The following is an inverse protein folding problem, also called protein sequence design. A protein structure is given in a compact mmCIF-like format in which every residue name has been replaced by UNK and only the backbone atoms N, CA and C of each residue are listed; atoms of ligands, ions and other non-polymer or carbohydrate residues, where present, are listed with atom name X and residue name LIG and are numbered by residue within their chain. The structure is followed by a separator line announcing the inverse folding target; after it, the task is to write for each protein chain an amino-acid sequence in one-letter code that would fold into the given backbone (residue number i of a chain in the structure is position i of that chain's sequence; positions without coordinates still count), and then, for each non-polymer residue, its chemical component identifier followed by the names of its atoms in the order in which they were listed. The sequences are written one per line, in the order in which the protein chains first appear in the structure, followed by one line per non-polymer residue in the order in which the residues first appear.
data_IF_259332718507
#
_entry.id   IF_259332718507
#
_cell.length_a   1.000
_cell.length_b   1.000
_cell.length_c   1.000
_cell.angle_alpha   90.00
_cell.angle_beta   90.00
_cell.angle_gamma   90.00
#
_symmetry.space_group_name_H-M   'P 1'
#
loop_
_entity.id
_entity.type
_entity.pdbx_description
1 polymer ?
#
# COMPACT_ATOMS: atom_id res chain seq x y z
N UNK A 1 3.78 -23.03 -23.08
CA UNK A 1 4.83 -22.81 -22.87
C UNK A 1 5.19 -21.08 -21.88
N UNK A 2 4.45 -20.37 -22.47
CA UNK A 2 4.07 -18.91 -21.58
C UNK A 2 3.54 -18.92 -20.09
N UNK A 3 2.64 -19.68 -19.70
CA UNK A 3 1.78 -19.76 -18.57
C UNK A 3 2.70 -20.44 -17.67
N UNK A 4 3.65 -21.83 -18.00
CA UNK A 4 4.33 -21.63 -16.73
C UNK A 4 5.35 -20.93 -16.20
N UNK A 5 6.09 -20.46 -16.76
CA UNK A 5 7.38 -19.46 -16.36
C UNK A 5 6.27 -18.39 -15.36
N UNK A 6 5.01 -17.47 -15.65
CA UNK A 6 4.19 -16.77 -14.90
C UNK A 6 3.99 -17.31 -13.35
N UNK A 7 3.52 -18.62 -13.64
CA UNK A 7 2.92 -19.16 -11.93
C UNK A 7 4.75 -19.89 -11.35
N UNK A 8 5.51 -19.81 -12.14
CA UNK A 8 6.85 -20.15 -11.50
C UNK A 8 7.57 -18.43 -11.27
N UNK A 9 7.65 -17.25 -11.45
CA UNK A 9 7.88 -15.80 -11.42
C UNK A 9 7.11 -15.52 -10.62
N UNK A 10 5.97 -15.49 -10.61
CA UNK A 10 4.93 -15.16 -9.17
C UNK A 10 5.14 -16.29 -7.71
N UNK A 11 5.40 -17.12 -7.49
CA UNK A 11 5.89 -18.17 -6.74
C UNK A 11 6.80 -18.07 -6.32
N UNK A 12 8.16 -17.36 -7.10
CA UNK A 12 9.35 -17.36 -6.42
C UNK A 12 9.20 -15.85 -6.24
N UNK A 13 9.18 -15.03 -6.45
CA UNK A 13 8.60 -13.65 -5.90
C UNK A 13 7.85 -13.91 -4.60
N UNK A 14 6.77 -14.53 -4.30
CA UNK A 14 6.02 -14.91 -3.11
C UNK A 14 6.89 -15.75 -1.89
N UNK A 15 7.78 -16.44 -2.51
CA UNK A 15 8.90 -17.08 -1.82
C UNK A 15 9.99 -16.71 -1.21
N UNK A 16 10.74 -15.76 -2.22
CA UNK A 16 11.93 -14.67 -2.05
C UNK A 16 10.87 -13.76 -1.16
N UNK A 17 10.02 -13.04 -1.05
CA UNK A 17 9.29 -12.44 -0.10
C UNK A 17 9.35 -12.70 1.44
N UNK A 18 8.72 -14.57 1.43
CA UNK A 18 8.80 -14.98 2.63
C UNK A 18 10.02 -14.94 3.18
N UNK A 19 11.26 -15.44 2.60
CA UNK A 19 12.66 -15.70 3.17
C UNK A 19 12.79 -14.73 4.08
N UNK A 20 12.77 -13.33 2.85
CA UNK A 20 13.20 -11.72 3.48
C UNK A 20 12.80 -11.94 4.89
N UNK A 21 11.57 -11.23 5.12
CA UNK A 21 10.56 -11.64 5.81
C UNK A 21 10.87 -12.62 7.21
N UNK A 22 11.23 -13.69 7.24
CA UNK A 22 11.34 -14.64 8.19
C UNK A 22 13.19 -14.00 8.74
N UNK A 23 13.97 -13.94 7.66
CA UNK A 23 15.17 -13.07 8.02
C UNK A 23 15.08 -12.15 9.11
N UNK A 24 14.35 -10.78 8.64
CA UNK A 24 13.89 -9.89 9.81
C UNK A 24 13.27 -10.43 10.74
N UNK A 25 12.19 -11.84 10.72
CA UNK A 25 11.65 -12.29 11.95
C UNK A 25 12.55 -12.79 13.46
N UNK A 26 14.00 -12.94 13.15
CA UNK A 26 14.77 -13.01 14.16
C UNK A 26 14.86 -12.27 14.87
N UNK A 27 15.65 -11.48 14.52
CA UNK A 27 15.71 -10.12 15.47
C UNK A 27 14.98 -9.57 16.58
N UNK A 28 13.59 -9.50 15.90
CA UNK A 28 12.44 -9.81 16.49
C UNK A 28 12.00 -10.36 17.74
N UNK A 29 11.90 -11.50 17.63
CA UNK A 29 11.78 -12.80 18.29
C UNK A 29 12.75 -13.02 19.08
N UNK A 30 14.53 -13.03 18.61
CA UNK A 30 14.92 -12.95 20.28
C UNK A 30 14.82 -11.73 20.75
N UNK A 31 14.80 -10.23 20.21
CA UNK A 31 13.93 -9.50 21.25
C UNK A 31 13.33 -9.69 22.33
N UNK A 32 11.95 -10.48 21.76
CA UNK A 32 11.00 -10.53 22.67
C UNK A 32 11.37 -11.29 23.97
N UNK A 33 11.97 -12.40 23.97
CA UNK A 33 12.57 -13.59 24.72
C UNK A 33 13.60 -12.74 26.13
N UNK A 34 14.01 -11.23 25.98
CA UNK A 34 15.04 -10.34 26.92
C UNK A 34 14.06 -9.17 26.93
N UNK A 35 13.26 -8.66 26.69
CA UNK A 35 12.12 -7.97 27.07
C UNK A 35 11.44 -7.74 27.58
N UNK A 36 11.56 -7.22 29.30
CA UNK A 36 11.02 -6.99 30.17
C UNK A 36 10.21 -6.25 30.15
N UNK A 37 8.98 -6.42 29.80
CA UNK A 37 7.70 -4.86 29.96
C UNK A 37 6.31 -5.48 28.88
N UNK A 38 5.33 -5.96 30.17
CA UNK A 38 3.95 -6.26 29.39
C UNK A 38 3.01 -4.96 28.90
N UNK A 39 3.64 -4.28 29.35
CA UNK A 39 2.48 -3.22 29.11
C UNK A 39 2.78 -2.41 27.67
N UNK A 40 3.72 -2.37 26.96
CA UNK A 40 3.94 -1.49 26.07
C UNK A 40 2.69 -2.08 24.88
N UNK A 41 2.35 -1.12 23.46
CA UNK A 41 1.92 -2.04 22.31
C UNK A 41 2.43 -2.83 21.51
N UNK A 42 4.00 -2.14 21.32
CA UNK A 42 4.91 -2.59 20.49
C UNK A 42 5.38 -3.79 21.42
N UNK A 43 5.79 -4.38 22.49
CA UNK A 43 5.90 -5.82 23.07
C UNK A 43 4.80 -6.57 22.51
N UNK A 44 3.23 -6.38 22.96
CA UNK A 44 2.18 -7.19 22.58
C UNK A 44 2.22 -7.17 21.42
N UNK A 45 2.37 -6.19 20.11
CA UNK A 45 2.54 -6.61 18.73
C UNK A 45 3.75 -8.04 18.61
N UNK A 46 4.98 -7.44 19.17
CA UNK A 46 6.11 -8.60 18.39
C UNK A 46 5.93 -9.32 19.38
N UNK A 47 5.62 -9.95 20.53
CA UNK A 47 5.50 -11.13 21.01
C UNK A 47 4.24 -12.21 20.19
N UNK A 48 3.56 -11.29 19.93
CA UNK A 48 2.22 -12.09 18.92
C UNK A 48 2.70 -12.47 17.41
N UNK A 49 3.62 -11.48 16.85
CA UNK A 49 4.63 -12.15 15.72
C UNK A 49 5.34 -12.97 16.00
N UNK A 50 6.12 -13.17 17.49
CA UNK A 50 7.34 -14.17 17.88
C UNK A 50 6.41 -14.96 17.92
N UNK A 51 5.50 -14.86 18.76
CA UNK A 51 4.57 -16.65 19.09
C UNK A 51 4.61 -17.16 17.55
N UNK A 52 3.74 -16.94 16.53
CA UNK A 52 3.36 -17.16 14.79
C UNK A 52 5.11 -17.36 14.10
N UNK A 53 5.74 -16.76 14.46
CA UNK A 53 7.32 -16.87 14.14
C UNK A 53 8.43 -18.10 13.77
N UNK A 54 7.82 -18.51 15.83
CA UNK A 54 8.32 -19.75 16.11
C UNK A 54 7.51 -21.23 16.00
N UNK A 55 6.66 -20.95 15.25
CA UNK A 55 5.53 -21.94 15.17
C UNK A 55 4.93 -22.17 13.97
N UNK A 56 5.83 -22.71 13.13
CA UNK A 56 6.02 -23.85 11.23
C UNK A 56 4.80 -24.27 11.42
N UNK A 57 3.96 -24.13 10.49
CA UNK A 57 2.83 -25.35 9.85
C UNK A 57 3.14 -26.42 9.53
N UNK A 58 3.80 -26.36 8.56
CA UNK A 58 4.58 -27.49 8.07
C UNK A 58 5.70 -27.72 7.55
N UNK A 59 6.42 -28.92 7.21
CA UNK A 59 7.69 -28.84 6.28
C UNK A 59 8.32 -28.25 5.49
N UNK A 60 7.86 -27.22 4.71
CA UNK A 60 7.85 -26.56 3.60
C UNK A 60 8.61 -24.74 4.50
N UNK A 61 7.51 -24.77 5.42
CA UNK A 61 8.07 -23.29 6.45
C UNK A 61 9.03 -24.04 6.98
N UNK A 62 9.20 -25.15 7.78
CA UNK A 62 10.69 -25.38 8.23
C UNK A 62 12.08 -24.86 7.38
N UNK A 63 11.88 -25.63 5.59
CA UNK A 63 12.66 -25.36 4.86
C UNK A 63 13.28 -24.04 4.69
N UNK A 64 11.78 -23.11 4.73
CA UNK A 64 11.95 -21.42 4.44
C UNK A 64 12.78 -20.74 5.18
N UNK A 65 12.55 -21.41 6.74
CA UNK A 65 13.20 -20.86 8.35
C UNK A 65 14.88 -21.34 7.56
N UNK A 66 15.27 -22.52 7.62
CA UNK A 66 16.57 -22.90 7.70
C UNK A 66 17.25 -21.82 6.26
N UNK A 67 17.00 -21.99 5.29
CA UNK A 67 17.21 -21.71 4.47
C UNK A 67 17.34 -19.78 4.78
N UNK A 68 16.31 -18.92 5.23
CA UNK A 68 16.31 -17.77 5.49
C UNK A 68 17.39 -17.73 6.36
N UNK A 69 17.91 -18.61 7.50
CA UNK A 69 18.78 -18.48 8.51
C UNK A 69 20.22 -18.58 8.34
N UNK A 70 20.29 -19.69 7.25
CA UNK A 70 21.74 -20.18 6.43
C UNK A 70 21.95 -18.74 5.75
N UNK A 71 21.28 -17.74 4.78
CA UNK A 71 21.53 -17.13 3.98
C UNK A 71 21.57 -15.36 4.46
N UNK A 72 20.82 -15.27 6.38
CA UNK A 72 21.15 -14.30 6.29
C UNK A 72 22.12 -13.50 6.45
N UNK A 73 23.28 -14.00 7.08
CA UNK A 73 24.47 -13.01 7.06
C UNK A 73 25.00 -12.38 6.04
N UNK A 74 24.93 -13.41 4.64
CA UNK A 74 25.78 -12.89 3.71
C UNK A 74 24.44 -12.12 3.18
N UNK A 75 23.00 -12.46 3.14
CA UNK A 75 22.03 -11.07 2.19
C UNK A 75 21.72 -10.16 3.07
N UNK A 76 22.23 -10.20 4.31
CA UNK A 76 22.56 -8.68 5.37
C UNK A 76 23.14 -7.93 4.94
N UNK A 77 24.37 -8.40 4.55
CA UNK A 77 25.87 -7.93 4.10
C UNK A 77 25.88 -7.28 2.98
N UNK A 78 25.36 -8.02 2.03
CA UNK A 78 25.28 -7.71 0.66
C UNK A 78 23.81 -6.58 0.44
N UNK A 79 23.11 -6.44 1.23
CA UNK A 79 21.88 -6.14 1.16
C UNK A 79 22.21 -4.68 1.68
N UNK A 80 22.97 -4.19 2.76
CA UNK A 80 23.84 -3.30 3.44
C UNK A 80 24.63 -2.13 2.73
N UNK A 81 25.61 -3.20 2.13
CA UNK A 81 26.32 -2.55 1.16
C UNK A 81 25.60 -2.05 -0.43
N UNK A 82 24.72 -2.98 -0.78
CA UNK A 82 24.04 -2.35 -1.89
C UNK A 82 23.17 -1.44 -1.60
N UNK A 83 22.49 -0.91 -0.80
CA UNK A 83 21.60 0.07 -0.36
C UNK A 83 22.61 1.45 -0.16
N UNK A 84 23.60 0.91 0.74
CA UNK A 84 24.65 2.26 0.93
C UNK A 84 25.51 2.91 -0.10
N UNK A 85 25.58 1.24 -0.70
CA UNK A 85 26.75 2.31 -2.42
C UNK A 85 25.49 3.29 -3.08
N UNK A 86 24.24 2.56 -3.35
CA UNK A 86 23.20 3.47 -4.04
C UNK A 86 22.77 4.36 -3.40
N UNK A 87 22.78 5.06 -1.96
CA UNK A 87 22.25 6.07 -1.72
C UNK A 87 22.93 7.11 -0.78
N UNK A 88 23.92 6.43 -0.12
CA UNK A 88 25.31 6.58 0.78
C UNK A 88 25.50 8.32 0.84
N UNK A 89 26.12 8.32 -0.67
CA UNK A 89 27.04 9.71 -1.12
C UNK A 89 25.78 10.51 -1.11
N UNK A 90 24.57 10.75 -1.42
CA UNK A 90 23.14 11.06 -1.89
C UNK A 90 22.83 11.61 -0.26
N UNK A 91 22.72 11.03 1.17
CA UNK A 91 22.28 11.06 2.09
C UNK A 91 23.72 11.33 2.96
N UNK A 92 25.03 11.21 2.79
CA UNK A 92 25.35 11.99 3.47
C UNK A 92 26.15 14.03 2.73
N UNK A 93 25.56 13.76 1.48
CA UNK A 93 25.65 15.22 1.17
C UNK A 93 24.79 15.84 1.81
N UNK A 94 23.29 15.37 2.03
CA UNK A 94 22.06 16.28 2.17
C UNK A 94 21.77 16.10 3.56
N UNK A 95 22.17 15.37 4.19
CA UNK A 95 22.18 14.96 5.78
C UNK A 95 23.30 14.87 7.04
N UNK A 96 24.38 14.98 6.21
CA UNK A 96 25.58 14.43 7.17
C UNK A 96 25.92 13.92 7.66
N UNK A 97 25.34 12.40 7.76
CA UNK A 97 25.29 11.12 8.44
C UNK A 97 26.42 10.74 7.20
N UNK A 98 27.98 10.59 7.68
CA UNK A 98 29.13 9.86 6.96
C UNK A 98 28.44 8.40 6.52
N UNK A 99 28.98 7.51 5.17
CA UNK A 99 28.18 6.77 4.82
C UNK A 99 28.93 5.67 5.54
N UNK A 100 29.73 5.39 6.75
CA UNK A 100 30.22 4.25 7.13
C UNK A 100 29.67 4.01 8.29
N UNK A 101 28.81 5.32 8.98
CA UNK A 101 27.99 5.28 10.24
C UNK A 101 26.83 4.61 9.63
N UNK A 102 26.26 5.14 8.12
CA UNK A 102 25.10 4.39 7.80
C UNK A 102 25.19 3.14 7.51
N UNK A 103 26.05 2.46 7.08
CA UNK A 103 26.29 0.63 7.19
C UNK A 103 26.78 0.18 8.41
N UNK A 104 26.83 0.99 9.87
CA UNK A 104 26.74 0.57 11.25
C UNK A 104 25.57 0.84 11.77
N UNK A 105 24.52 1.84 11.28
CA UNK A 105 23.23 2.07 11.46
C UNK A 105 22.54 0.69 11.13
N UNK A 106 22.64 0.86 9.83
CA UNK A 106 21.78 -0.77 9.30
C UNK A 106 21.82 -1.88 10.31
N UNK A 107 22.83 -2.45 10.47
CA UNK A 107 23.31 -3.58 11.23
C UNK A 107 22.84 -3.09 12.99
N UNK A 108 23.33 -1.69 13.21
CA UNK A 108 22.63 -1.73 14.41
C UNK A 108 21.20 -1.98 14.50
N UNK A 109 20.19 -1.07 13.62
CA UNK A 109 19.19 -1.55 13.69
C UNK A 109 18.44 -2.58 13.73
N UNK A 110 18.79 -3.35 12.33
CA UNK A 110 19.08 -4.83 12.26
C UNK A 110 18.58 -5.61 13.48
N UNK A 111 19.43 -5.13 14.11
CA UNK A 111 19.81 -6.33 15.83
C UNK A 111 18.90 -5.83 16.37
N UNK A 112 18.76 -4.34 16.69
CA UNK A 112 17.76 -4.22 17.90
C UNK A 112 16.14 -3.81 17.36
N UNK A 113 16.02 -3.92 16.42
CA UNK A 113 14.48 -3.78 15.60
C UNK A 113 14.09 -4.40 14.52
N UNK A 114 14.57 -5.38 13.79
CA UNK A 114 14.51 -6.22 12.59
C UNK A 114 14.38 -5.48 11.83
N UNK A 115 14.80 -3.75 11.63
CA UNK A 115 14.74 -2.98 10.48
C UNK A 115 15.66 -3.32 9.50
N UNK A 116 15.56 -3.86 8.00
CA UNK A 116 16.28 -4.55 6.94
C UNK A 116 16.79 -3.31 6.48
N UNK A 117 18.51 -3.39 5.86
CA UNK A 117 18.81 -2.29 4.69
C UNK A 117 18.15 -1.52 3.84
N UNK A 118 16.89 -2.06 3.17
CA UNK A 118 15.83 -0.81 2.63
C UNK A 118 14.94 0.17 3.48
N UNK A 119 14.54 -0.12 4.65
CA UNK A 119 13.46 0.13 5.32
C UNK A 119 14.56 1.59 6.29
N UNK A 120 16.42 1.48 6.60
CA UNK A 120 16.65 2.56 6.86
C UNK A 120 16.67 3.69 5.86
N UNK A 121 16.51 3.73 4.77
CA UNK A 121 16.22 4.69 3.35
C UNK A 121 15.01 5.04 3.30
N UNK A 122 14.20 3.70 3.45
CA UNK A 122 12.57 4.28 3.32
C UNK A 122 12.29 4.81 4.61
N UNK A 123 12.37 4.76 5.67
CA UNK A 123 11.93 5.59 6.62
C UNK A 123 13.12 6.78 7.24
N UNK A 124 13.73 6.96 6.54
CA UNK A 124 14.74 8.28 6.95
C UNK A 124 15.32 8.02 7.91
N UNK A 125 15.56 6.91 8.39
CA UNK A 125 16.56 6.43 10.16
C UNK A 125 18.19 6.86 9.33
N UNK A 126 18.34 7.32 8.38
CA UNK A 126 19.60 8.22 8.83
C UNK A 126 19.08 9.42 9.20
N UNK A 127 18.43 10.15 9.31
CA UNK A 127 17.96 11.70 10.45
C UNK A 127 17.72 10.72 11.60
N UNK A 128 18.31 11.56 12.31
CA UNK A 128 18.51 11.25 13.90
C UNK A 128 17.46 11.33 14.73
N UNK A 129 16.30 12.44 14.38
CA UNK A 129 15.34 12.04 15.11
C UNK A 129 14.59 10.87 14.32
N UNK A 130 13.81 10.31 12.97
CA UNK A 130 13.85 9.53 12.59
C UNK A 130 13.78 8.07 13.09
N UNK A 131 15.32 7.88 13.89
CA UNK A 131 16.24 6.99 14.12
C UNK A 131 15.93 6.83 16.00
N UNK A 132 15.41 7.60 16.52
CA UNK A 132 15.20 7.63 17.84
C UNK A 132 14.17 6.51 18.01
N UNK A 133 13.21 6.97 17.23
CA UNK A 133 11.84 6.62 17.04
C UNK A 133 11.70 4.92 16.22
N UNK A 134 12.94 4.06 15.89
CA UNK A 134 12.90 3.43 15.09
C UNK A 134 12.66 2.04 15.33
N UNK A 135 12.36 1.64 17.03
CA UNK A 135 11.33 0.57 17.56
C UNK A 135 9.82 1.25 17.12
N UNK A 136 9.40 2.36 16.83
CA UNK A 136 7.91 2.58 16.31
C UNK A 136 7.67 2.18 15.07
N UNK A 137 8.74 2.05 14.28
CA UNK A 137 8.18 1.53 13.27
C UNK A 137 7.98 -0.03 12.91
N UNK A 138 6.59 -0.10 12.56
CA UNK A 138 5.75 -1.55 11.63
C UNK A 138 6.54 -2.07 10.83
N UNK A 139 6.87 -3.31 10.48
CA UNK A 139 7.88 -3.99 9.50
C UNK A 139 6.92 -4.47 8.44
N UNK A 140 7.07 -4.39 7.68
CA UNK A 140 6.30 -5.32 6.61
C UNK A 140 6.03 -7.32 7.76
N UNK A 141 6.89 -7.32 7.83
CA UNK A 141 7.31 -8.94 8.42
C UNK A 141 6.22 -8.74 9.99
N UNK A 142 6.00 -7.77 10.79
CA UNK A 142 4.73 -8.07 11.88
C UNK A 142 3.88 -7.53 10.88
N UNK A 143 3.33 -7.07 10.42
CA UNK A 143 2.11 -7.08 10.03
C UNK A 143 1.10 -8.05 8.93
N UNK A 144 2.09 -8.09 7.24
CA UNK A 144 1.34 -9.08 6.36
C UNK A 144 1.83 -10.90 6.82
N UNK A 145 2.96 -10.67 7.28
CA UNK A 145 3.08 -12.23 8.00
C UNK A 145 3.06 -12.39 9.28
N UNK A 146 1.84 -11.66 10.27
CA UNK A 146 2.06 -11.71 11.72
C UNK A 146 0.78 -11.12 12.17
N UNK A 147 0.69 -10.12 12.73
CA UNK A 147 -0.58 -9.00 12.98
C UNK A 147 -1.87 -9.77 11.95
N UNK A 148 -1.55 -8.96 10.44
CA UNK A 148 -2.74 -8.98 10.05
C UNK A 148 -3.49 -10.61 9.72
N UNK A 149 -2.81 -11.62 8.94
CA UNK A 149 -3.36 -13.17 8.80
C UNK A 149 -3.92 -13.09 10.41
N UNK A 150 -3.54 -13.49 11.43
CA UNK A 150 -4.17 -13.56 12.97
C UNK A 150 -5.11 -12.81 12.98
N UNK A 151 -5.66 -11.26 12.67
CA UNK A 151 -6.75 -10.87 12.68
C UNK A 151 -7.70 -10.99 12.20
N UNK A 152 -7.51 -11.50 10.48
CA UNK A 152 -7.85 -12.18 9.62
C UNK A 152 -8.78 -13.16 10.20
N UNK A 153 -7.79 -13.86 10.51
CA UNK A 153 -8.63 -15.47 10.49
C UNK A 153 -9.36 -15.50 11.60
N UNK A 154 -9.69 -14.59 12.58
CA UNK A 154 -10.57 -14.61 13.47
C UNK A 154 -12.10 -14.43 12.94
N UNK A 155 -12.02 -13.74 11.80
CA UNK A 155 -13.19 -13.25 10.98
C UNK A 155 -13.31 -14.27 9.90
N UNK A 156 -13.91 -15.30 10.13
CA UNK A 156 -14.16 -16.91 9.27
C UNK A 156 -14.65 -16.65 8.16
N UNK A 157 -15.01 -15.26 7.80
CA UNK A 157 -15.65 -15.03 6.73
C UNK A 157 -15.33 -14.62 5.28
N UNK A 158 -15.71 -14.86 4.28
CA UNK A 158 -14.92 -14.19 2.78
C UNK A 158 -15.50 -12.69 2.93
N UNK A 159 -14.37 -12.17 2.81
CA UNK A 159 -14.66 -10.37 2.52
C UNK A 159 -14.98 -10.02 1.16
N UNK A 160 -15.52 -9.14 0.87
CA UNK A 160 -15.61 -8.00 -0.58
C UNK A 160 -14.22 -7.50 -1.01
N UNK A 161 -13.49 -7.43 -0.11
CA UNK A 161 -12.31 -6.94 0.23
C UNK A 161 -11.36 -7.93 -0.55
N UNK A 162 -10.51 -6.93 -1.90
CA UNK A 162 -9.39 -7.77 -2.87
C UNK A 162 -10.35 -8.44 -3.87
N UNK A 163 -11.51 -8.86 -4.00
CA UNK A 163 -12.55 -8.69 -5.81
C UNK A 163 -13.09 -7.08 -5.76
N UNK A 164 -12.90 -6.66 -7.03
CA UNK A 164 -12.99 -5.18 -7.34
C UNK A 164 -14.87 -5.32 -7.22
N UNK A 165 -14.80 -6.74 -7.91
CA UNK A 165 -16.54 -6.56 -8.19
C UNK A 165 -17.14 -6.64 -7.10
N UNK A 166 -17.14 -7.56 -6.20
CA UNK A 166 -17.99 -7.74 -5.13
C UNK A 166 -17.61 -6.64 -4.01
N UNK A 167 -16.74 -5.96 -3.92
CA UNK A 167 -16.52 -4.84 -3.56
C UNK A 167 -17.41 -3.68 -3.71
N UNK A 168 -17.80 -3.59 -4.69
CA UNK A 168 -18.46 -2.44 -5.24
C UNK A 168 -19.75 -2.72 -5.44
N UNK A 169 -20.17 -3.67 -5.81
CA UNK A 169 -21.85 -4.21 -5.24
C UNK A 169 -21.78 -3.81 -3.59
N UNK A 170 -21.37 -4.68 -2.88
CA UNK A 170 -21.08 -4.22 -1.15
C UNK A 170 -21.63 -2.97 -1.10
N UNK A 171 -20.60 -1.96 -1.66
CA UNK A 171 -20.54 -0.55 -1.31
C UNK A 171 -21.88 -0.06 -1.97
N UNK A 172 -22.41 -0.28 -2.76
CA UNK A 172 -23.74 0.17 -3.91
C UNK A 172 -24.93 -0.82 -2.68
N UNK A 173 -24.81 -1.97 -1.78
CA UNK A 173 -25.83 -2.19 -0.91
C UNK A 173 -25.74 -1.63 0.04
N UNK A 174 -24.93 -0.85 0.60
CA UNK A 174 -24.91 -0.13 1.85
C UNK A 174 -25.22 1.71 1.51
N UNK A 175 -25.11 1.94 0.11
CA UNK A 175 -25.45 3.44 -0.15
C UNK A 175 -23.97 4.08 -0.38
N UNK A 176 -22.90 3.38 -0.14
CA UNK A 176 -21.30 4.06 -0.29
C UNK A 176 -21.01 4.63 -1.47
N UNK A 177 -20.48 5.63 -1.87
CA UNK A 177 -19.87 6.45 -3.07
C UNK A 177 -19.29 5.45 -3.61
N UNK A 178 -19.28 4.72 -4.73
CA UNK A 178 -17.88 3.77 -5.66
C UNK A 178 -17.90 4.20 -6.64
N UNK A 179 -16.72 3.87 -7.12
CA UNK A 179 -16.63 3.97 -8.47
C UNK A 179 -17.72 3.06 -9.42
N UNK A 180 -18.93 3.42 -10.38
CA UNK A 180 -19.32 2.81 -10.75
C UNK A 180 -18.56 1.65 -12.15
N UNK A 181 -19.34 0.57 -11.81
CA UNK A 181 -18.56 -0.79 -12.95
C UNK A 181 -19.63 -0.24 -14.26
N UNK A 182 -18.91 -0.34 -15.09
CA UNK A 182 -19.94 -0.23 -16.72
C UNK A 182 -20.10 -1.37 -17.25
N UNK A 183 -18.99 -2.21 -17.23
CA UNK A 183 -18.79 -3.83 -17.42
C UNK A 183 -17.95 -4.38 -16.91
N UNK A 184 -18.17 -5.64 -16.96
CA UNK A 184 -17.52 -7.28 -16.65
C UNK A 184 -16.86 -8.17 -17.88
N UNK A 185 -15.72 -8.39 -18.62
CA UNK A 185 -15.81 -9.80 -19.10
C UNK A 185 -15.17 -10.43 -18.19
N UNK A 186 -15.53 -11.77 -18.49
CA UNK A 186 -15.21 -12.85 -17.97
C UNK A 186 -15.34 -14.46 -19.16
N UNK A 187 -14.31 -15.13 -19.06
CA UNK A 187 -14.60 -16.11 -20.21
C UNK A 187 -15.22 -16.21 -21.34
N UNK A 188 -14.41 -15.07 -21.64
CA UNK A 188 -14.94 -14.71 -23.45
C UNK A 188 -16.15 -13.91 -23.36
N UNK A 189 -17.22 -13.53 -22.51
CA UNK A 189 -18.17 -12.89 -22.38
C UNK A 189 -17.95 -11.21 -21.85
N UNK A 190 -18.97 -10.95 -22.18
CA UNK A 190 -19.61 -9.55 -21.38
C UNK A 190 -20.53 -9.51 -20.94
N UNK A 191 -20.85 -9.37 -19.13
CA UNK A 191 -22.07 -9.01 -18.84
C UNK A 191 -22.08 -7.35 -18.53
N UNK A 192 -22.92 -7.11 -19.44
CA UNK A 192 -23.08 -5.41 -19.93
C UNK A 192 -23.90 -4.97 -18.79
N UNK A 193 -23.96 -3.94 -18.46
CA UNK A 193 -25.16 -2.95 -18.10
C UNK A 193 -24.95 -2.08 -19.45
N UNK A 194 -25.84 -1.34 -19.48
CA UNK A 194 -26.50 -1.54 -21.46
C UNK A 194 -25.68 -0.12 -21.53
N UNK A 195 -24.95 -0.13 -22.52
CA UNK A 195 -24.45 0.53 -23.19
C UNK A 195 -22.55 0.77 -22.96
N UNK A 196 -21.58 0.41 -23.18
CA UNK A 196 -20.19 1.32 -22.86
C UNK A 196 -20.59 2.57 -23.29
N UNK A 197 -19.98 3.78 -21.86
CA UNK A 197 -20.46 4.88 -22.51
C UNK A 197 -19.47 5.62 -23.36
N UNK A 198 -20.41 6.47 -24.42
CA UNK A 198 -19.40 7.08 -25.07
C UNK A 198 -18.10 8.68 -23.96
N UNK A 199 -17.36 7.63 -23.51
CA UNK A 199 -16.71 8.21 -22.29
C UNK A 199 -14.99 8.18 -22.44
N UNK A 200 -14.00 8.16 -21.87
CA UNK A 200 -12.64 7.98 -21.64
C UNK A 200 -13.01 7.02 -20.61
N UNK A 201 -12.44 5.97 -20.62
CA UNK A 201 -12.35 4.49 -19.82
C UNK A 201 -11.18 4.21 -18.97
N UNK A 202 -11.60 3.58 -17.98
CA UNK A 202 -10.74 3.00 -16.95
C UNK A 202 -10.40 1.26 -17.17
N UNK A 203 -9.93 0.22 -17.44
CA UNK A 203 -9.81 -1.13 -17.31
C UNK A 203 -8.79 -1.37 -16.60
N UNK A 204 -9.51 -2.63 -15.75
CA UNK A 204 -8.22 -3.12 -14.45
C UNK A 204 -8.55 -4.52 -14.51
N UNK A 205 -7.87 -5.68 -14.04
CA UNK A 205 -8.21 -6.89 -13.62
C UNK A 205 -9.16 -6.85 -12.49
N UNK A 206 -10.22 -7.73 -12.26
CA UNK A 206 -11.11 -7.67 -10.89
C UNK A 206 -10.07 -8.13 -9.81
N UNK A 207 -9.18 -8.82 -9.66
CA UNK A 207 -8.04 -9.36 -8.75
C UNK A 207 -6.68 -8.90 -9.10
N UNK A 208 -6.37 -8.00 -8.65
CA UNK A 208 -5.11 -7.58 -8.93
C UNK A 208 -4.46 -6.29 -7.76
N UNK A 209 -2.96 -6.32 -7.59
CA UNK A 209 -2.75 -5.72 -6.58
C UNK A 209 -1.97 -4.42 -7.41
N UNK A 210 -1.79 -3.27 -6.83
CA UNK A 210 -0.40 -2.17 -7.06
C UNK A 210 -1.15 -1.77 -8.64
N UNK A 211 -2.50 -1.88 -9.21
CA UNK A 211 -2.29 -1.26 -10.73
C UNK A 211 -1.71 -1.54 -11.88
N UNK A 212 -1.17 -3.12 -11.43
CA UNK A 212 -0.92 -4.57 -12.52
C UNK A 212 -1.89 -4.72 -13.68
N UNK A 213 -1.69 -4.21 -14.42
CA UNK A 213 -2.56 -4.32 -16.07
C UNK A 213 -3.90 -3.27 -15.88
N UNK A 214 -3.64 -2.44 -15.06
CA UNK A 214 -4.60 -1.25 -15.45
C UNK A 214 -4.54 -0.69 -16.90
N UNK A 215 -4.83 -0.20 -17.69
CA UNK A 215 -5.10 0.57 -18.69
C UNK A 215 -6.19 1.68 -18.89
N UNK A 216 -5.78 2.50 -19.51
CA UNK A 216 -6.32 3.92 -20.02
C UNK A 216 -6.76 4.28 -21.39
N UNK A 217 -7.72 4.15 -21.83
CA UNK A 217 -8.45 4.59 -23.29
C UNK A 217 -9.15 5.67 -23.05
N UNK A 218 -8.50 6.88 -23.57
CA UNK A 218 -9.27 7.96 -23.77
C UNK A 218 -9.71 7.80 -25.68
N UNK A 219 -11.49 8.39 -25.27
CA UNK A 219 -12.18 8.53 -26.27
C UNK A 219 -12.40 9.47 -27.04
N UNK A 220 -12.33 8.96 -28.16
CA UNK A 220 -11.81 10.08 -29.66
C UNK A 220 -12.92 10.58 -30.53
N UNK A 221 -14.23 10.22 -29.92
CA UNK A 221 -15.39 10.14 -30.81
C UNK A 221 -15.75 9.25 -31.84
N UNK A 222 -17.03 9.10 -32.71
CA UNK A 222 -17.09 7.86 -33.30
C UNK A 222 -17.37 6.67 -33.04
N UNK A 223 -17.10 6.18 -31.67
CA UNK A 223 -17.01 4.71 -31.11
C UNK A 223 -15.48 4.24 -30.81
N UNK A 224 -14.45 5.67 -31.18
CA UNK A 224 -13.39 4.97 -31.07
C UNK A 224 -12.36 5.33 -30.07
N UNK A 225 -11.55 4.43 -29.33
CA UNK A 225 -10.94 4.62 -28.09
C UNK A 225 -9.71 4.33 -28.42
N UNK A 226 -8.64 5.16 -28.18
CA UNK A 226 -7.46 5.31 -28.02
C UNK A 226 -7.05 4.72 -26.64
N UNK A 227 -5.75 3.61 -26.49
CA UNK A 227 -5.25 3.44 -25.43
C UNK A 227 -4.24 4.38 -25.03
N UNK A 228 -3.67 4.33 -23.47
CA UNK A 228 -2.30 4.88 -23.05
C UNK A 228 -0.85 4.70 -24.16
N UNK A 229 -0.80 3.63 -24.96
CA UNK A 229 0.29 2.96 -25.33
C UNK A 229 -0.13 3.33 -27.01
N UNK A 230 -1.08 4.38 -27.27
CA UNK A 230 -1.19 5.02 -28.57
C UNK A 230 -2.24 4.07 -29.22
N UNK A 231 -2.62 2.48 -28.74
CA UNK A 231 -3.51 1.64 -29.75
C UNK A 231 -4.98 2.36 -29.82
N UNK A 232 -5.02 2.58 -31.15
CA UNK A 232 -6.66 3.31 -31.62
C UNK A 232 -7.32 1.55 -31.87
N UNK A 233 -8.27 1.63 -31.29
CA UNK A 233 -9.76 0.52 -31.39
C UNK A 233 -11.11 1.19 -31.96
N UNK A 234 -11.82 1.01 -32.24
CA UNK A 234 -13.21 0.87 -32.97
C UNK A 234 -13.78 0.21 -31.58
N UNK A 235 -15.22 0.62 -31.37
CA UNK A 235 -16.09 -0.57 -30.42
C UNK A 235 -15.70 -1.82 -30.32
N UNK A 236 -16.12 -2.41 -31.62
CA UNK A 236 -15.90 -3.98 -31.65
C UNK A 236 -14.34 -4.40 -30.99
N UNK A 237 -13.77 -4.05 -31.65
CA UNK A 237 -11.84 -4.21 -31.44
C UNK A 237 -11.69 -4.41 -30.14
N UNK A 238 -12.31 -3.25 -29.66
CA UNK A 238 -12.15 -2.89 -27.99
C UNK A 238 -12.50 -3.85 -27.21
N UNK A 239 -14.26 -4.43 -27.77
CA UNK A 239 -14.45 -5.21 -27.35
C UNK A 239 -13.98 -6.70 -27.21
N UNK A 240 -13.60 -7.01 -28.32
CA UNK A 240 -13.02 -8.35 -28.92
C UNK A 240 -11.92 -8.66 -27.92
N UNK A 241 -11.41 -7.34 -28.07
CA UNK A 241 -9.67 -7.33 -26.77
C UNK A 241 -10.41 -7.91 -25.41
N UNK A 242 -11.61 -7.07 -25.11
CA UNK A 242 -11.61 -7.30 -23.55
C UNK A 242 -11.95 -8.81 -23.28
N UNK A 243 -12.86 -9.25 -24.28
CA UNK A 243 -13.28 -10.86 -24.29
C UNK A 243 -12.15 -11.35 -24.17
N UNK A 244 -11.25 -11.41 -25.45
CA UNK A 244 -9.84 -12.36 -25.44
C UNK A 244 -9.11 -12.02 -24.08
N UNK A 245 -8.58 -10.77 -23.39
CA UNK A 245 -7.70 -11.16 -22.03
C UNK A 245 -8.96 -11.32 -20.85
N UNK A 246 -9.86 -11.60 -20.88
CA UNK A 246 -11.03 -11.95 -20.03
C UNK A 246 -10.55 -13.48 -19.76
N UNK A 247 -10.27 -14.18 -20.67
CA UNK A 247 -9.72 -15.83 -20.70
C UNK A 247 -8.88 -16.17 -19.58
N UNK A 248 -7.58 -14.84 -19.47
CA UNK A 248 -6.77 -15.11 -18.91
C UNK A 248 -6.89 -14.70 -17.24
N UNK A 249 -7.61 -13.66 -17.02
CA UNK A 249 -8.28 -12.91 -15.84
C UNK A 249 -9.54 -11.97 -15.91
N UNK A 250 -10.29 -12.23 -15.27
CA UNK A 250 -11.86 -11.26 -15.37
C UNK A 250 -11.02 -10.01 -15.58
N UNK A 251 -11.86 -9.22 -16.30
CA UNK A 251 -11.21 -7.39 -16.18
C UNK A 251 -13.21 -7.03 -16.08
N UNK A 252 -12.43 -5.95 -15.38
CA UNK A 252 -13.84 -4.72 -15.28
C UNK A 252 -13.25 -3.25 -15.67
N UNK A 253 -14.45 -2.75 -16.49
CA UNK A 253 -14.38 -1.52 -16.82
C UNK A 253 -15.26 -0.34 -15.98
N UNK A 254 -14.55 1.12 -15.85
CA UNK A 254 -14.91 1.83 -15.26
C UNK A 254 -15.03 3.19 -15.71
N UNK A 255 -15.77 4.02 -15.52
CA UNK A 255 -15.76 5.44 -16.44
C UNK A 255 -13.93 5.79 -15.69
N UNK A 256 -13.24 6.67 -16.35
CA UNK A 256 -12.03 7.17 -15.92
C UNK A 256 -12.65 8.72 -15.65
N UNK A 257 -12.18 8.97 -14.20
CA UNK A 257 -12.82 9.66 -12.85
C UNK A 257 -11.67 10.84 -13.52
N UNK A 258 -12.30 11.96 -13.71
CA UNK A 258 -11.24 13.33 -13.38
C UNK A 258 -11.38 13.37 -12.44
N UNK A 259 -9.81 14.32 -11.19
CA UNK A 259 -9.54 14.59 -10.17
C UNK A 259 -10.54 15.86 -9.96
N UNK A 260 -11.16 16.59 -8.85
CA UNK A 260 -11.85 17.49 -8.90
C UNK A 260 -10.65 19.04 -9.11
N UNK A 261 -11.26 20.33 -9.53
CA UNK A 261 -10.51 20.99 -9.44
C UNK A 261 -9.51 21.71 -8.81
N UNK A 262 -10.12 21.45 -7.32
CA UNK A 262 -9.42 22.00 -6.01
C UNK A 262 -8.24 20.83 -5.91
N UNK A 263 -7.99 19.81 -6.52
CA UNK A 263 -6.29 18.60 -6.22
C UNK A 263 -6.12 18.61 -7.77
N UNK A 264 -6.40 18.93 -8.84
CA UNK A 264 -6.12 18.63 -10.22
C UNK A 264 -4.77 18.89 -10.83
N UNK A 265 -4.46 20.25 -9.97
CA UNK A 265 -2.78 20.70 -10.09
C UNK A 265 -1.83 20.19 -9.41
N UNK A 266 -2.67 18.90 -8.24
CA UNK A 266 -1.38 18.31 -7.80
C UNK A 266 -1.46 16.74 -8.45
N UNK A 267 -1.65 16.68 -9.72
CA UNK A 267 -1.50 15.06 -10.67
C UNK A 267 -1.04 15.55 -12.00
N UNK A 268 -0.76 14.67 -12.47
CA UNK A 268 -0.24 14.98 -14.11
C UNK A 268 -1.32 14.05 -15.37
N UNK A 269 -2.72 13.94 -14.43
CA UNK A 269 -3.75 13.75 -15.19
C UNK A 269 -3.91 12.05 -15.03
N UNK A 270 -3.04 11.65 -13.66
CA UNK A 270 -4.03 10.17 -13.10
C UNK A 270 -5.13 10.58 -12.16
N UNK A 271 -5.93 10.02 -11.63
CA UNK A 271 -6.61 9.82 -10.79
C UNK A 271 -6.16 9.98 -9.44
N UNK A 272 -5.91 10.97 -8.72
CA UNK A 272 -4.83 10.95 -6.83
C UNK A 272 -5.80 10.51 -5.88
N UNK A 273 -5.31 9.55 -5.13
CA UNK A 273 -6.17 8.99 -4.02
C UNK A 273 -5.92 9.47 -2.65
N UNK A 274 -6.60 9.65 -1.77
CA UNK A 274 -6.24 9.19 -0.64
C UNK A 274 -5.88 8.05 0.14
N UNK A 275 -4.97 7.58 0.56
CA UNK A 275 -4.85 6.20 1.21
C UNK A 275 -5.08 6.67 2.74
N UNK A 276 -6.35 6.35 3.35
CA UNK A 276 -6.90 6.25 4.01
C UNK A 276 -6.84 4.93 5.43
N UNK A 277 -6.21 4.73 6.50
CA UNK A 277 -6.27 3.68 7.24
C UNK A 277 -7.09 3.72 8.63
N UNK A 278 -7.87 2.99 8.34
CA UNK A 278 -9.13 2.82 9.48
C UNK A 278 -8.97 1.75 10.90
N UNK A 279 -9.36 1.59 11.49
CA UNK A 279 -8.94 0.24 12.51
C UNK A 279 -10.35 0.48 13.82
N UNK A 280 -10.94 -0.76 13.57
CA UNK A 280 -11.90 -1.09 14.99
C UNK A 280 -11.39 -0.47 16.50
N UNK A 281 -11.88 0.76 16.84
CA UNK A 281 -11.37 0.68 18.12
C UNK A 281 -11.42 -0.34 19.66
N UNK A 282 -11.55 -0.24 20.40
CA UNK A 282 -11.71 -1.12 21.39
C UNK A 282 -13.03 -1.59 21.62
N UNK A 283 -14.05 -0.49 21.95
CA UNK A 283 -15.53 -0.61 21.39
C UNK A 283 -16.23 -1.17 20.30
N UNK A 284 -15.45 -1.44 19.61
CA UNK A 284 -15.88 -2.02 17.51
C UNK A 284 -16.06 -0.83 16.89
N UNK A 285 -15.63 0.10 17.17
CA UNK A 285 -16.59 1.20 16.24
C UNK A 285 -14.92 2.00 15.07
N UNK A 286 -15.20 1.72 14.24
CA UNK A 286 -14.20 2.60 13.05
C UNK A 286 -13.53 3.88 13.58
N UNK A 287 -12.41 3.76 13.62
CA UNK A 287 -11.35 4.95 14.04
C UNK A 287 -10.24 4.93 12.91
N UNK A 288 -10.32 6.32 12.16
CA UNK A 288 -9.22 6.60 11.46
C UNK A 288 -8.62 6.96 11.96
N UNK A 289 -7.18 5.82 11.42
CA UNK A 289 -5.53 5.72 11.91
C UNK A 289 -4.57 6.44 11.41
N UNK A 290 -5.18 6.68 10.23
CA UNK A 290 -3.56 7.52 9.45
C UNK A 290 -3.80 7.70 7.58
N UNK A 291 -3.22 8.65 7.34
CA UNK A 291 -4.02 8.98 5.95
C UNK A 291 -2.83 9.54 5.02
N UNK A 292 -2.80 9.44 3.60
CA UNK A 292 -1.96 10.07 3.03
C UNK A 292 -2.34 10.42 1.42
N UNK A 293 -2.03 11.20 0.79
CA UNK A 293 -2.03 11.78 -0.12
C UNK A 293 -1.32 11.27 -1.67
N UNK A 294 -1.69 10.53 -2.11
CA UNK A 294 -0.66 10.02 -3.55
C UNK A 294 -1.45 10.56 -4.66
N UNK A 295 0.36 10.65 -5.20
CA UNK A 295 -0.47 11.76 -6.13
C UNK A 295 0.85 10.89 -7.57
N UNK A 296 0.43 11.17 -8.75
CA UNK A 296 1.29 10.61 -9.56
C UNK A 296 2.47 11.59 -10.52
N UNK A 297 3.20 11.21 -10.55
CA UNK A 297 4.28 11.94 -11.54
C UNK A 297 5.02 11.44 -12.61
N UNK A 298 5.54 12.33 -13.69
CA UNK A 298 6.50 11.82 -14.54
C UNK A 298 5.30 11.25 -15.11
N UNK A 299 5.96 10.50 -16.72
CA UNK A 299 4.94 10.11 -17.73
C UNK A 299 4.07 8.59 -17.47
N UNK A 300 3.72 8.88 -16.19
CA UNK A 300 2.68 8.00 -15.55
C UNK A 300 1.43 8.22 -15.53
N UNK A 301 0.76 8.49 -15.90
CA UNK A 301 -0.79 9.11 -16.87
C UNK A 301 -1.87 8.36 -15.96
N UNK A 302 -1.52 6.85 -15.45
CA UNK A 302 -3.21 5.81 -15.52
C UNK A 302 -3.14 5.04 -14.35
N UNK A 303 -1.92 5.32 -13.22
CA UNK A 303 -2.42 5.17 -11.63
C UNK A 303 -1.46 6.12 -10.85
N UNK A 304 -1.84 6.70 -9.67
CA UNK A 304 -0.98 7.42 -8.89
C UNK A 304 -0.68 6.29 -7.70
N UNK A 305 -0.23 5.05 -7.77
CA UNK A 305 -0.01 4.34 -7.15
C UNK A 305 2.07 4.49 -6.74
N UNK A 306 2.56 5.01 -5.84
CA UNK A 306 3.84 4.98 -5.50
C UNK A 306 4.76 3.91 -6.43
N UNK A 307 4.68 2.83 -5.62
CA UNK A 307 5.01 1.67 -6.60
C UNK A 307 5.22 1.80 -8.08
N UNK A 308 4.33 2.26 -8.42
CA UNK A 308 4.45 2.53 -10.20
C UNK A 308 5.10 4.06 -10.50
N UNK A 309 6.05 4.68 -9.11
CA UNK A 309 6.80 5.77 -9.51
C UNK A 309 6.18 7.50 -9.37
N UNK A 310 4.74 7.29 -8.36
CA UNK A 310 4.33 8.12 -7.49
C UNK A 310 5.14 8.66 -6.91
N UNK A 311 4.48 9.66 -5.66
CA UNK A 311 4.68 10.53 -4.68
C UNK A 311 3.44 10.46 -3.76
N UNK A 312 3.98 10.45 -2.32
CA UNK A 312 2.40 10.41 -1.43
C UNK A 312 3.27 11.65 -0.31
N UNK A 313 2.67 12.79 0.35
CA UNK A 313 2.14 13.42 1.00
C UNK A 313 1.48 12.52 2.19
N UNK A 314 1.88 12.76 3.64
CA UNK A 314 1.10 12.59 5.05
C UNK A 314 0.49 14.08 5.33
N UNK A 315 -1.11 13.22 5.65
CA UNK A 315 -2.57 14.47 5.89
C UNK A 315 -2.79 14.22 7.44
N UNK A 316 -2.08 15.40 8.02
CA UNK A 316 -2.44 15.38 9.45
C UNK A 316 -3.83 15.26 9.34
N UNK A 317 -3.99 14.24 10.32
CA UNK A 317 -5.91 14.40 10.72
C UNK A 317 -6.49 15.19 11.34
N UNK A 318 -6.17 15.84 11.81
CA UNK A 318 -7.22 17.06 13.03
C UNK A 318 -7.03 18.09 11.62
N UNK A 319 -5.91 18.80 10.98
CA UNK A 319 -6.26 20.09 10.24
C UNK A 319 -6.18 19.83 8.94
N UNK A 320 -6.06 18.22 8.48
CA UNK A 320 -5.98 17.86 6.89
C UNK A 320 -4.78 18.64 6.34
N UNK A 321 -3.97 19.11 6.50
CA UNK A 321 -2.80 20.08 6.35
C UNK A 321 -1.61 18.73 5.58
N UNK A 322 -1.52 18.66 4.46
CA UNK A 322 -0.13 17.90 4.06
C UNK A 322 1.21 18.25 4.42
N UNK A 323 1.81 17.26 4.64
CA UNK A 323 2.98 17.37 4.85
C UNK A 323 4.03 17.31 3.53
N UNK A 324 5.28 17.18 3.30
CA UNK A 324 5.86 17.19 2.35
C UNK A 324 6.03 15.71 1.28
N UNK A 325 6.23 15.81 0.39
CA UNK A 325 5.68 14.58 -0.37
C UNK A 325 7.40 14.04 -0.62
N UNK A 326 7.18 12.35 -1.00
CA UNK A 326 8.02 11.57 -1.29
C UNK A 326 7.81 10.38 -1.66
N UNK A 327 9.04 10.04 -2.69
CA UNK A 327 8.51 8.25 -3.17
C UNK A 327 8.89 7.77 -1.92
N UNK A 328 8.63 6.04 -2.30
CA UNK A 328 8.66 5.26 -1.05
C UNK A 328 10.47 5.27 -0.31
N UNK A 329 11.16 6.26 -1.43
CA UNK A 329 12.77 6.13 -0.58
C UNK A 329 13.28 5.06 -0.73
N UNK A 330 13.19 3.95 -1.75
CA UNK A 330 14.13 3.38 -2.05
C UNK A 330 15.36 3.86 -2.90
N UNK A 331 15.01 5.16 -3.15
CA UNK A 331 16.12 5.34 -3.66
C UNK A 331 16.31 7.05 -3.23
N UNK A 332 17.61 7.89 -3.06
CA UNK A 332 17.33 8.93 -2.34
C UNK A 332 17.61 9.77 -2.88
N UNK A 333 17.37 9.75 -4.42
CA UNK A 333 17.47 10.63 -5.09
C UNK A 333 16.59 12.39 -5.05
N UNK A 334 15.02 11.54 -4.80
CA UNK A 334 13.99 12.62 -4.92
C UNK A 334 13.99 13.09 -4.12
N UNK A 335 14.21 12.62 -2.88
CA UNK A 335 13.88 13.16 -1.29
C UNK A 335 12.55 13.33 -1.39
N UNK A 336 12.53 15.10 -0.41
CA UNK A 336 11.58 15.67 -0.07
C UNK A 336 11.09 16.64 -0.90
N UNK A 337 9.83 17.04 -1.21
CA UNK A 337 9.50 17.91 -2.23
C UNK A 337 8.12 18.37 -1.22
N UNK A 338 8.49 19.98 -1.51
CA UNK A 338 7.22 21.34 -0.98
C UNK A 338 6.34 21.23 -1.71
N UNK A 339 6.58 20.95 -3.66
CA UNK A 339 6.07 20.99 -4.61
C UNK A 339 5.66 20.13 -5.51
N UNK A 340 4.73 19.88 -5.80
CA UNK A 340 4.29 18.84 -7.04
C UNK A 340 5.40 18.74 -8.20
N UNK A 341 6.16 18.06 -8.50
CA UNK A 341 6.98 18.40 -9.42
C UNK A 341 6.72 18.50 -11.01
N UNK A 342 5.50 18.19 -11.59
CA UNK A 342 4.91 18.19 -12.83
C UNK A 342 4.12 19.75 -13.09
N UNK A 343 3.96 19.87 -12.41
CA UNK A 343 2.65 21.11 -12.08
C UNK A 343 3.48 22.52 -11.16
N UNK A 344 4.27 21.95 -10.23
CA UNK A 344 4.88 23.20 -9.44
C UNK A 344 3.97 23.75 -8.73
N UNK A 345 2.77 23.35 -8.13
CA UNK A 345 1.65 23.02 -7.12
C UNK A 345 1.87 23.25 -5.54
N UNK A 346 2.03 23.78 -4.69
CA UNK A 346 2.41 23.02 -3.56
C UNK A 346 1.80 22.38 -2.78
N UNK A 347 2.31 21.12 -2.32
CA UNK A 347 1.63 20.25 -1.57
C UNK A 347 2.24 20.62 -0.02
N UNK A 348 2.83 21.07 0.33
CA UNK A 348 3.45 21.31 2.04
C UNK A 348 2.78 22.30 2.59
N UNK A 349 1.97 21.84 3.97
CA UNK A 349 1.42 22.87 4.35
C UNK A 349 -0.33 23.16 4.25
N UNK A 350 0.00 22.86 2.25
CA UNK A 350 -1.96 22.81 1.90
C UNK A 350 -2.84 21.93 2.57
N UNK A 351 -3.88 22.32 2.79
CA UNK A 351 -5.00 21.39 3.88
C UNK A 351 -5.45 20.81 2.12
N UNK A 352 -5.79 19.71 2.44
CA UNK A 352 -6.55 18.78 1.54
C UNK A 352 -8.27 19.25 1.50
N UNK A 353 -8.53 19.72 0.36
CA UNK A 353 -10.01 19.93 0.35
C UNK A 353 -11.26 18.92 0.89
N UNK A 354 -12.07 19.56 1.62
CA UNK A 354 -13.20 18.79 2.36
C UNK A 354 -12.59 17.89 3.26
N UNK A 355 -12.01 17.53 3.87
CA UNK A 355 -11.14 16.68 4.70
C UNK A 355 -12.12 16.13 5.89
N UNK A 356 -12.99 16.82 6.58
CA UNK A 356 -14.20 16.34 7.43
C UNK A 356 -14.69 15.45 7.05
N UNK A 357 -15.27 15.63 5.65
CA UNK A 357 -16.38 14.72 5.33
C UNK A 357 -15.39 13.26 4.40
N UNK A 358 -14.25 13.13 4.08
CA UNK A 358 -13.67 12.43 3.69
C UNK A 358 -13.13 11.51 5.19
N UNK A 359 -12.62 12.10 5.96
CA UNK A 359 -12.97 11.10 7.28
C UNK A 359 -14.05 10.39 7.78
N UNK A 360 -15.01 10.73 7.58
CA UNK A 360 -16.72 10.48 7.53
C UNK A 360 -16.71 9.48 6.52
N UNK A 361 -16.54 9.58 5.65
CA UNK A 361 -16.44 8.75 4.82
C UNK A 361 -16.13 7.39 4.94
N UNK A 362 -14.38 7.46 5.80
CA UNK A 362 -13.92 6.34 5.51
C UNK A 362 -14.01 5.46 7.08
N UNK A 363 -14.51 6.16 7.92
CA UNK A 363 -15.31 5.23 9.06
C UNK A 363 -16.55 4.90 8.80
N UNK A 364 -17.51 5.53 8.00
CA UNK A 364 -19.01 5.10 7.38
C UNK A 364 -18.62 3.73 6.28
N UNK A 365 -17.34 3.72 6.02
CA UNK A 365 -17.00 2.86 4.59
C UNK A 365 -16.95 1.24 5.69
N UNK A 366 -15.80 1.96 6.75
CA UNK A 366 -15.38 0.22 7.52
C UNK A 366 -16.67 0.22 8.09
N UNK A 367 -17.80 1.22 8.78
CA UNK A 367 -19.08 0.50 8.94
C UNK A 367 -19.72 -1.07 8.43
N UNK A 368 -19.68 -0.90 6.91
CA UNK A 368 -19.44 -1.52 6.45
C UNK A 368 -19.14 -2.87 5.92
N UNK A 369 -17.88 -2.96 6.71
CA UNK A 369 -16.84 -3.97 6.48
C UNK A 369 -16.18 -4.66 7.78
N UNK A 370 -17.22 -4.33 8.94
CA UNK A 370 -16.70 -4.85 10.72
C UNK A 370 -16.58 -6.68 10.35
N UNK A 371 -16.07 -7.04 9.34
CA UNK A 371 -15.54 -8.30 9.29
C UNK A 371 -14.26 -8.23 9.13
N UNK A 372 -13.80 -6.89 9.14
CA UNK A 372 -12.32 -6.67 9.25
C UNK A 372 -11.82 -5.53 10.58
N UNK A 373 -10.74 -6.00 11.42
CA UNK A 373 -10.49 -5.21 12.22
C UNK A 373 -9.71 -4.14 11.97
N UNK A 374 -9.00 -3.99 10.38
CA UNK A 374 -8.21 -2.85 10.01
C UNK A 374 -8.53 -2.79 8.41
N UNK A 375 -8.42 -1.33 7.58
CA UNK A 375 -9.12 -1.67 6.33
C UNK A 375 -8.36 -0.46 5.62
N UNK A 376 -7.33 -0.34 4.86
CA UNK A 376 -6.56 0.60 4.17
C UNK A 376 -7.39 1.30 2.56
N UNK A 377 -8.18 2.05 3.19
CA UNK A 377 -9.31 2.65 1.75
C UNK A 377 -8.45 3.57 0.67
N UNK A 378 -8.74 3.31 -0.44
CA UNK A 378 -8.59 4.15 -1.53
C UNK A 378 -9.55 5.35 -1.56
N UNK A 379 -9.52 6.44 -1.53
CA UNK A 379 -10.55 7.51 -1.66
C UNK A 379 -9.93 8.41 -2.74
N UNK A 380 -11.18 8.65 -3.78
CA UNK A 380 -10.52 9.85 -4.75
C UNK A 380 -11.90 11.02 -4.46
N UNK A 381 -10.94 12.15 -4.71
CA UNK A 381 -12.24 12.98 -5.06
C UNK A 381 -12.35 13.68 -6.39
N UNK A 382 -13.39 13.00 -6.89
CA UNK A 382 -13.47 13.48 -8.19
C UNK A 382 -14.61 14.40 -8.43
N UNK A 383 -14.73 14.84 -9.73
CA UNK A 383 -15.07 16.30 -10.01
C UNK A 383 -16.90 16.31 -9.55
N UNK A 384 -17.48 15.06 -9.14
CA UNK A 384 -18.57 14.69 -8.79
C UNK A 384 -19.15 14.72 -7.35
N UNK A 385 -17.43 14.67 -6.61
CA UNK A 385 -17.43 14.23 -4.71
C UNK A 385 -16.70 13.21 -4.97
N UNK A 386 -16.69 13.12 -3.33
CA UNK A 386 -16.08 11.45 -3.28
C UNK A 386 -15.98 10.52 -3.73
N UNK A 387 -15.92 9.23 -4.04
CA UNK A 387 -16.11 7.92 -4.45
C UNK A 387 -14.66 6.80 -3.60
N UNK A 388 -15.01 5.68 -3.07
CA UNK A 388 -14.68 4.92 -3.25
C UNK A 388 -13.99 3.83 -4.42
N UNK A 389 -12.43 3.81 -4.13
CA UNK A 389 -11.83 3.19 -5.20
C UNK A 389 -11.88 1.67 -5.06
N UNK A 390 -10.85 1.55 -3.68
CA UNK A 390 -10.75 0.07 -3.36
C UNK A 390 -10.44 -0.22 -1.69
N UNK A 391 -10.92 -1.51 -1.40
CA UNK A 391 -10.75 -1.39 0.19
C UNK A 391 -9.81 -2.54 0.19
N UNK A 392 -8.60 -2.69 0.95
CA UNK A 392 -7.66 -3.08 1.41
C UNK A 392 -7.16 -3.88 2.71
N UNK A 393 -7.35 -4.95 2.90
CA UNK A 393 -7.49 -5.64 4.09
C UNK A 393 -5.72 -6.59 4.57
N UNK A 394 -5.28 -5.89 3.20
CA UNK A 394 -3.11 -5.77 4.66
C UNK A 394 -2.85 -4.60 3.37
N UNK A 395 -3.09 -2.95 4.06
CA UNK A 395 -2.50 -2.06 3.25
C UNK A 395 -0.93 -2.25 3.71
N UNK A 396 -0.19 -1.44 2.96
CA UNK A 396 1.41 -1.57 3.31
C UNK A 396 1.19 0.05 4.06
N UNK A 397 1.90 -0.24 5.42
CA UNK A 397 2.22 0.78 6.48
C UNK A 397 3.18 1.40 6.16
N UNK A 398 4.19 0.97 5.62
CA UNK A 398 5.72 1.65 4.86
C UNK A 398 4.94 2.92 4.02
N UNK A 399 4.12 3.68 3.46
CA UNK A 399 3.25 4.16 3.01
C UNK A 399 2.93 5.17 3.44
N UNK A 400 2.56 5.28 4.76
CA UNK A 400 1.65 5.80 5.71
C UNK A 400 3.22 6.20 6.62
N UNK A 401 3.94 5.71 7.11
CA UNK A 401 5.34 5.99 7.95
C UNK A 401 6.06 6.68 7.65
N UNK A 402 6.39 6.57 6.25
CA UNK A 402 7.52 7.74 5.81
C UNK A 402 6.90 8.91 5.69
N UNK A 403 5.83 9.22 4.94
CA UNK A 403 6.02 11.00 4.72
C UNK A 403 5.20 11.75 6.26
N UNK A 404 4.71 10.95 7.01
CA UNK A 404 5.19 11.17 8.98
C UNK A 404 6.25 11.21 9.86
N UNK A 405 7.33 10.34 8.95
CA UNK A 405 8.67 10.34 9.32
C UNK A 405 8.43 9.93 11.25
N UNK A 406 6.78 9.31 11.17
CA UNK A 406 7.15 8.24 12.62
C UNK A 406 6.35 6.98 12.57
N UNK A 407 7.09 5.99 13.03
CA UNK A 407 6.46 4.59 13.25
C UNK A 407 4.81 4.77 13.87
N UNK A 408 4.72 3.86 13.08
CA UNK A 408 2.75 3.96 13.73
C UNK A 408 2.47 3.02 15.03
N UNK A 409 3.56 2.56 15.38
CA UNK A 409 3.46 1.38 16.13
C UNK A 409 3.66 2.12 17.84
N UNK A 410 4.37 3.35 17.80
CA UNK A 410 3.84 4.50 18.75
C UNK A 410 2.68 5.36 18.99
N UNK A 411 2.03 5.57 17.68
CA UNK A 411 0.52 5.98 18.05
C UNK A 411 -1.00 5.16 18.23
N UNK A 412 -1.73 5.94 17.58
CA UNK A 412 -3.10 4.74 17.82
C UNK A 412 -3.12 3.19 17.52
N UNK A 413 -2.76 3.01 16.28
CA UNK A 413 -2.55 2.28 15.85
C UNK A 413 -1.90 1.16 16.41
N UNK A 414 -0.53 1.18 17.01
CA UNK A 414 -0.15 0.30 17.26
C UNK A 414 -1.01 -0.26 19.00
N UNK A 415 -1.88 0.93 19.62
CA UNK A 415 -2.43 0.54 20.73
C UNK A 415 -3.44 -0.78 20.19
N UNK A 416 -4.14 0.06 19.35
CA UNK A 416 -5.30 -0.71 18.91
C UNK A 416 -4.89 -2.55 18.38
N UNK A 417 -3.37 -2.43 17.54
CA UNK A 417 -3.32 -3.78 17.26
C UNK A 417 -3.12 -4.36 18.27
N UNK A 418 -2.40 -4.07 19.41
CA UNK A 418 -2.10 -4.42 20.90
C UNK A 418 -3.62 -5.07 21.16
N UNK A 419 -4.26 -4.23 21.46
CA UNK A 419 -5.73 -4.40 22.11
C UNK A 419 -6.46 -5.63 21.20
N UNK A 420 -6.35 -5.94 19.88
CA UNK A 420 -7.15 -6.51 19.22
C UNK A 420 -6.20 -8.36 19.32
N UNK A 421 -4.68 -8.05 19.30
CA UNK A 421 -3.87 -9.39 19.26
C UNK A 421 -4.34 -10.00 20.68
N UNK A 422 -4.29 -9.34 21.61
CA UNK A 422 -4.33 -9.69 23.24
C UNK A 422 -5.99 -10.88 23.08
N UNK A 423 -6.61 -10.48 22.54
CA UNK A 423 -8.31 -10.90 22.22
C UNK A 423 -8.41 -12.26 21.29
N UNK A 424 -6.71 -12.49 21.12
CA UNK A 424 -6.74 -13.74 19.78
C UNK A 424 -6.33 -14.96 21.17
N UNK A 425 -6.66 -16.13 21.40
CA UNK A 425 -6.20 -16.69 22.04
C UNK A 425 -5.23 -17.74 21.97
#
# INVERSE_FOLDING_TARGET
MRHLGAGLVDWLATHGERIVYRAAGLPITLGTLFAMGAAKPEFVVRKAYAHHYVRPEGIGDWLDLFVALSLLPLALAISAAWFTLRNGPTIARRYGRPVVAQLADQLRLFFADGILPPWYYIFSLHDRDCRRHAAGFLNRCETKCGAYPVLIARHAASSPLGDKQAFAAHCQAHGLPVIPILAVARDGRIEAGERLCEADLFVKPVRARGGKGAERWDYLGNGRYCGGNGLVLDRDAFLGRLRHLSFAKPRLVQPRLRNHPAIADLSNGALATVRALTCLDEQGRPELIAAVFRMAIGGNRTVDNIHAGGIAAGIDLETGAMSQASDLGMSARLGWLDRHPDTGAPISGRAFPRWPELRILAEQAHWAFLDRVFVGWDIALAEAGFCLVEGNSGSDVDLMQRPVRRGLMEGRFGALLAYHLQAVP
#
